data_IF_944306352595
#
_entry.id   IF_944306352595
#
_cell.length_a   1.000
_cell.length_b   1.000
_cell.length_c   1.000
_cell.angle_alpha   90.00
_cell.angle_beta   90.00
_cell.angle_gamma   90.00
#
_symmetry.space_group_name_H-M   'P 1'
#
loop_
_entity.id
_entity.type
_entity.pdbx_description
1 polymer ?
#
# COMPACT_ATOMS: atom_id res chain seq x y z
N UNK A 1 -61.49 28.68 9.53
CA UNK A 1 -60.58 27.89 10.55
C UNK A 1 -59.53 26.91 9.69
N UNK A 2 -58.55 27.32 9.50
CA UNK A 2 -57.67 26.52 8.74
C UNK A 2 -56.61 25.75 9.36
N UNK A 3 -56.83 24.25 8.79
CA UNK A 3 -55.80 23.40 9.65
C UNK A 3 -54.66 23.14 8.72
N UNK A 4 -53.68 23.14 9.26
CA UNK A 4 -52.80 23.04 8.52
C UNK A 4 -52.09 21.68 8.30
N UNK A 5 -52.37 20.60 7.61
CA UNK A 5 -51.51 19.59 6.97
C UNK A 5 -49.78 19.80 7.23
N UNK A 6 -49.02 19.60 8.36
CA UNK A 6 -47.74 19.13 8.51
C UNK A 6 -47.64 17.89 7.88
N UNK A 7 -47.07 17.89 6.36
CA UNK A 7 -47.38 16.55 5.69
C UNK A 7 -44.93 16.77 6.23
N UNK A 8 -45.09 15.60 7.36
CA UNK A 8 -43.29 15.11 7.17
C UNK A 8 -43.27 14.37 5.83
N UNK A 9 -41.95 14.58 5.40
CA UNK A 9 -41.64 14.04 3.93
C UNK A 9 -40.93 12.61 4.28
N UNK A 10 -41.75 11.69 3.64
CA UNK A 10 -41.36 9.99 3.42
C UNK A 10 -40.22 10.32 3.55
N UNK A 11 -39.27 9.45 4.74
CA UNK A 11 -38.14 8.83 4.94
C UNK A 11 -38.08 7.29 4.14
N UNK A 12 -36.94 7.48 2.86
CA UNK A 12 -37.64 6.42 1.97
C UNK A 12 -36.37 5.48 2.95
N UNK A 13 -37.46 4.59 3.06
CA UNK A 13 -37.00 3.44 3.51
C UNK A 13 -36.76 2.49 2.44
N UNK A 14 -35.81 2.45 2.17
CA UNK A 14 -34.54 1.81 1.31
C UNK A 14 -34.82 0.01 1.74
N UNK A 15 -35.63 -0.72 0.85
CA UNK A 15 -36.00 -2.09 1.29
C UNK A 15 -34.47 -2.82 0.72
N UNK A 16 -33.36 -2.69 1.95
CA UNK A 16 -32.27 -3.21 1.30
C UNK A 16 -32.18 -4.99 2.07
N UNK A 17 -32.01 -5.50 1.81
CA UNK A 17 -32.30 -7.16 2.55
C UNK A 17 -31.25 -6.52 3.85
N UNK A 18 -31.25 -7.27 4.60
CA UNK A 18 -30.44 -6.52 5.83
C UNK A 18 -29.00 -7.05 6.11
N UNK A 19 -28.31 -5.86 5.78
CA UNK A 19 -26.49 -5.47 5.49
C UNK A 19 -25.97 -5.83 6.70
N UNK A 20 -24.92 -6.48 6.90
CA UNK A 20 -24.44 -6.86 8.20
C UNK A 20 -24.05 -6.19 9.30
N UNK A 21 -23.65 -4.73 8.40
CA UNK A 21 -23.09 -3.57 9.09
C UNK A 21 -24.13 -2.14 8.90
N UNK A 22 -23.92 -1.58 9.34
CA UNK A 22 -23.93 0.41 8.76
C UNK A 22 -23.03 0.26 8.25
N UNK A 23 -23.56 1.20 6.52
CA UNK A 23 -22.77 1.21 5.53
C UNK A 23 -21.97 2.13 5.82
N UNK A 24 -21.77 3.38 6.83
CA UNK A 24 -20.49 3.98 7.47
C UNK A 24 -20.04 3.33 8.04
N UNK A 25 -19.38 2.38 8.38
CA UNK A 25 -18.66 1.44 8.77
C UNK A 25 -17.95 0.58 7.87
N UNK A 26 -18.34 0.35 7.03
CA UNK A 26 -17.88 -0.27 5.60
C UNK A 26 -16.67 0.37 5.41
N UNK A 27 -15.68 -0.46 5.42
CA UNK A 27 -14.19 -0.54 5.08
C UNK A 27 -13.96 0.95 3.98
N UNK A 28 -14.85 1.00 2.43
CA UNK A 28 -14.60 2.10 1.60
C UNK A 28 -15.16 2.95 1.89
N UNK A 29 -16.05 3.08 2.81
CA UNK A 29 -16.51 4.44 3.67
C UNK A 29 -15.37 5.08 4.27
N UNK A 30 -14.95 4.43 5.40
CA UNK A 30 -13.63 4.76 6.06
C UNK A 30 -12.71 4.94 5.30
N UNK A 31 -12.43 3.97 4.04
CA UNK A 31 -11.38 4.26 3.73
C UNK A 31 -9.87 2.83 4.02
N UNK A 32 -10.29 2.46 4.84
CA UNK A 32 -9.83 0.89 5.42
C UNK A 32 -9.73 0.09 4.77
N UNK A 33 -9.29 -0.05 4.06
CA UNK A 33 -9.55 -1.60 3.35
C UNK A 33 -8.09 -1.49 2.48
N UNK A 34 -7.56 -2.97 1.89
CA UNK A 34 -6.56 -3.21 1.33
C UNK A 34 -6.80 -4.34 0.35
N UNK A 35 -6.59 -3.90 -1.31
CA UNK A 35 -6.72 -5.06 -2.43
C UNK A 35 -5.15 -5.76 -2.85
N UNK A 36 -5.62 -6.58 -2.60
CA UNK A 36 -4.51 -7.84 -3.36
C UNK A 36 -4.19 -6.97 -5.20
N UNK A 37 -3.06 -6.60 -5.00
CA UNK A 37 -2.56 -6.16 -6.58
C UNK A 37 -1.92 -6.81 -7.70
N UNK A 38 -1.15 -6.84 -8.47
CA UNK A 38 0.11 -7.75 -9.23
C UNK A 38 1.33 -6.71 -8.28
N UNK A 39 1.69 -5.64 -8.44
CA UNK A 39 2.91 -5.01 -7.36
C UNK A 39 2.67 -5.83 -6.05
N UNK A 40 1.60 -6.02 -5.18
CA UNK A 40 1.92 -6.49 -3.97
C UNK A 40 2.12 -8.18 -4.38
N UNK A 41 1.87 -8.66 -5.18
CA UNK A 41 2.07 -10.38 -5.62
C UNK A 41 3.62 -10.07 -5.75
N UNK A 42 3.81 -9.37 -6.94
CA UNK A 42 5.40 -8.94 -6.95
C UNK A 42 6.50 -8.77 -5.78
N UNK A 43 5.87 -7.88 -4.99
CA UNK A 43 6.94 -7.68 -3.51
C UNK A 43 6.68 -9.48 -2.82
N UNK A 44 5.47 -9.53 -2.61
CA UNK A 44 5.45 -10.90 -1.74
C UNK A 44 6.22 -11.81 -2.39
N UNK A 45 6.68 -11.71 -3.70
CA UNK A 45 7.30 -13.05 -4.15
C UNK A 45 9.21 -12.75 -3.85
N UNK A 46 9.28 -11.71 -3.90
CA UNK A 46 10.72 -10.74 -3.47
C UNK A 46 10.96 -11.34 -2.07
N UNK A 47 10.04 -10.75 -0.90
CA UNK A 47 10.35 -10.85 0.43
C UNK A 47 10.59 -12.91 0.23
N UNK A 48 9.41 -13.64 0.19
CA UNK A 48 9.08 -14.80 0.43
C UNK A 48 10.85 -15.51 -0.43
N UNK A 49 11.49 -14.61 -1.40
CA UNK A 49 12.45 -15.40 -1.91
C UNK A 49 14.29 -15.14 -1.23
N UNK A 50 14.03 -13.92 -0.77
CA UNK A 50 14.91 -13.24 -0.08
C UNK A 50 15.28 -14.02 0.90
N UNK A 51 14.08 -14.56 1.87
CA UNK A 51 14.02 -15.02 3.33
C UNK A 51 14.52 -16.74 2.90
N UNK A 52 13.73 -17.33 1.77
CA UNK A 52 14.81 -18.70 1.48
C UNK A 52 15.57 -19.09 1.20
N UNK A 53 15.68 -17.91 0.56
CA UNK A 53 17.96 -17.60 0.27
C UNK A 53 18.80 -16.86 0.65
N UNK A 54 18.02 -16.70 2.38
CA UNK A 54 18.86 -15.79 3.49
C UNK A 54 19.14 -14.60 2.29
N UNK A 55 19.08 -13.74 1.18
CA UNK A 55 19.12 -12.44 1.03
C UNK A 55 18.37 -11.16 1.84
N UNK A 56 19.56 -11.05 2.72
CA UNK A 56 18.83 -9.78 3.71
C UNK A 56 18.69 -8.12 3.33
N UNK A 57 18.79 -7.66 2.26
CA UNK A 57 18.66 -6.38 1.80
C UNK A 57 17.87 -6.55 0.07
N UNK A 58 16.45 -5.76 0.34
CA UNK A 58 16.46 -5.68 -0.93
C UNK A 58 15.64 -4.26 -1.13
N UNK A 59 15.81 -3.39 -2.62
CA UNK A 59 15.07 -2.18 -2.79
C UNK A 59 14.13 -2.52 -3.58
N UNK A 60 12.69 -2.09 -2.89
CA UNK A 60 11.17 -1.32 -3.96
C UNK A 60 11.31 0.14 -4.19
N UNK A 61 10.92 0.26 -5.41
CA UNK A 61 10.98 1.26 -6.03
C UNK A 61 10.20 1.80 -7.32
N UNK A 62 9.57 3.32 -6.89
CA UNK A 62 8.46 3.47 -8.04
C UNK A 62 7.94 4.85 -7.45
N UNK A 63 6.79 5.13 -8.96
CA UNK A 63 6.29 6.66 -8.50
C UNK A 63 5.80 6.87 -6.94
N UNK A 64 4.92 8.06 -6.57
CA UNK A 64 4.88 8.58 -5.45
C UNK A 64 2.88 8.07 -5.55
N UNK A 65 2.52 7.94 -5.01
CA UNK A 65 0.90 7.48 -5.11
C UNK A 65 0.66 6.20 -5.30
N UNK A 66 1.38 5.42 -6.09
CA UNK A 66 1.70 4.12 -6.71
C UNK A 66 0.83 3.02 -5.35
N UNK A 67 1.24 3.22 -4.22
CA UNK A 67 0.52 2.54 -3.61
C UNK A 67 1.44 1.65 -2.55
N UNK A 68 2.74 2.12 -2.59
CA UNK A 68 3.61 1.02 -1.65
C UNK A 68 4.10 1.12 0.33
N UNK A 69 3.58 1.87 0.44
CA UNK A 69 2.63 2.32 2.07
C UNK A 69 1.97 1.09 1.75
N UNK A 70 0.51 1.11 1.33
CA UNK A 70 -0.51 0.38 1.47
C UNK A 70 -0.01 -1.39 1.34
N UNK A 71 1.30 -1.54 0.64
CA UNK A 71 1.61 -2.59 0.04
C UNK A 71 2.30 -3.32 1.75
N UNK A 72 3.26 -2.43 2.18
CA UNK A 72 3.83 -2.62 3.37
C UNK A 72 2.81 -3.05 4.21
N UNK A 73 2.03 -2.31 4.45
CA UNK A 73 0.63 -2.84 5.44
C UNK A 73 0.26 -3.70 4.78
N UNK A 74 -0.43 -4.30 3.86
CA UNK A 74 -0.71 -5.19 3.11
C UNK A 74 0.07 -7.04 3.60
N UNK A 75 1.31 -6.47 3.19
CA UNK A 75 1.72 -8.12 3.36
C UNK A 75 2.16 -8.27 4.97
N UNK A 76 2.74 -7.14 5.66
CA UNK A 76 2.75 -7.69 7.17
C UNK A 76 1.65 -8.22 7.86
N UNK A 77 0.39 -7.93 7.57
CA UNK A 77 -0.81 -8.25 7.79
C UNK A 77 -0.78 -10.30 7.13
N UNK A 78 -0.64 -10.13 5.94
CA UNK A 78 -0.47 -11.31 5.14
C UNK A 78 1.00 -12.30 5.65
N UNK A 79 2.23 -11.86 6.00
CA UNK A 79 3.31 -12.62 6.99
C UNK A 79 2.79 -12.94 8.34
N UNK A 80 1.94 -12.40 8.98
CA UNK A 80 1.25 -12.52 9.98
C UNK A 80 0.16 -13.56 10.08
N UNK A 81 -0.46 -14.01 9.01
CA UNK A 81 -1.26 -14.89 9.00
C UNK A 81 -0.38 -16.22 8.26
N UNK A 82 0.34 -15.90 7.11
CA UNK A 82 1.20 -17.26 6.49
C UNK A 82 2.10 -17.47 7.65
N UNK A 83 3.46 -16.60 8.35
CA UNK A 83 4.66 -17.07 8.89
C UNK A 83 4.35 -15.80 10.32
N UNK A 84 3.59 -16.78 10.91
CA UNK A 84 3.63 -16.00 12.30
C UNK A 84 4.37 -16.25 13.31
N UNK A 85 5.40 -17.11 13.26
CA UNK A 85 6.89 -16.91 13.75
C UNK A 85 7.62 -15.53 13.21
N UNK A 86 7.57 -14.72 12.21
CA UNK A 86 8.14 -13.55 11.53
C UNK A 86 8.18 -12.79 12.29
N UNK A 87 8.96 -11.89 13.14
CA UNK A 87 9.09 -10.25 13.44
C UNK A 87 8.50 -9.68 12.27
N UNK A 88 7.81 -8.59 12.06
CA UNK A 88 7.72 -7.67 10.91
C UNK A 88 7.18 -6.45 11.72
N UNK A 89 8.38 -4.98 11.46
CA UNK A 89 8.15 -3.91 12.08
C UNK A 89 8.04 -3.28 10.75
N UNK A 90 7.46 -1.74 11.15
CA UNK A 90 7.64 -0.67 9.81
C UNK A 90 8.19 0.08 10.59
N UNK A 91 9.66 1.03 9.81
CA UNK A 91 9.91 2.40 9.72
C UNK A 91 9.40 3.24 8.67
N UNK A 92 9.12 4.11 8.94
CA UNK A 92 9.11 5.32 7.83
C UNK A 92 10.17 6.08 8.03
N UNK A 93 10.86 6.69 7.11
CA UNK A 93 11.86 7.42 7.12
C UNK A 93 11.32 9.28 7.27
N UNK A 94 11.51 10.30 7.90
CA UNK A 94 11.08 11.53 8.12
C UNK A 94 11.78 12.47 7.17
N UNK A 95 11.50 13.17 6.94
CA UNK A 95 12.39 14.41 6.11
C UNK A 95 13.07 15.43 7.34
N UNK A 96 14.30 14.98 7.42
CA UNK A 96 15.19 15.95 8.77
C UNK A 96 15.88 17.21 7.95
N UNK A 97 16.08 18.20 8.67
CA UNK A 97 16.80 18.84 8.40
C UNK A 97 18.64 19.05 8.43
N UNK A 98 18.60 17.84 9.56
CA UNK A 98 20.02 17.44 9.66
C UNK A 98 19.64 16.02 10.03
N UNK A 99 20.67 15.38 9.41
CA UNK A 99 20.87 13.50 10.28
C UNK A 99 21.31 13.56 10.99
N UNK A 100 21.15 12.61 12.10
CA UNK A 100 21.69 12.49 13.69
C UNK A 100 21.51 11.52 13.58
N UNK A 101 21.78 10.30 14.66
CA UNK A 101 22.44 9.12 14.94
C UNK A 101 20.87 8.91 16.35
N UNK A 102 20.78 9.94 17.26
CA UNK A 102 19.93 9.72 18.31
C UNK A 102 18.22 9.92 17.37
N UNK A 103 17.45 10.77 16.86
CA UNK A 103 16.33 10.67 15.90
C UNK A 103 16.39 9.17 15.28
N UNK A 104 17.24 8.51 14.23
CA UNK A 104 16.84 7.74 13.58
C UNK A 104 17.15 6.56 14.57
N UNK A 105 17.61 6.54 15.66
CA UNK A 105 17.09 4.76 16.62
C UNK A 105 15.77 5.73 16.85
N UNK A 106 15.65 6.67 17.79
CA UNK A 106 14.49 6.87 17.76
C UNK A 106 12.94 6.65 17.44
N UNK A 107 13.62 6.79 15.75
CA UNK A 107 12.57 6.03 14.40
C UNK A 107 12.57 4.73 14.33
N UNK A 108 13.44 3.90 14.64
CA UNK A 108 13.59 2.91 14.62
C UNK A 108 12.66 2.42 15.87
N UNK A 109 12.82 2.75 17.17
CA UNK A 109 12.71 2.20 18.37
C UNK A 109 10.86 2.37 18.24
N UNK A 110 10.44 3.68 17.77
CA UNK A 110 8.69 3.58 17.45
C UNK A 110 8.67 2.70 16.81
N UNK A 111 8.99 2.62 15.75
CA UNK A 111 8.40 1.27 14.79
C UNK A 111 8.92 -0.01 15.27
N UNK A 112 9.23 -0.90 16.24
CA UNK A 112 9.13 -1.59 17.38
C UNK A 112 8.63 -1.28 18.49
N UNK A 113 7.57 -0.42 18.86
CA UNK A 113 6.65 -0.20 19.33
C UNK A 113 7.59 -0.03 20.87
N UNK A 114 8.28 1.00 21.21
CA UNK A 114 9.09 1.51 22.33
C UNK A 114 8.61 2.39 23.13
N UNK A 115 7.82 2.33 24.52
CA UNK A 115 6.95 3.57 24.55
C UNK A 115 7.80 4.91 24.79
N UNK A 116 8.66 4.94 24.76
CA UNK A 116 9.73 6.06 25.24
C UNK A 116 11.03 6.68 24.28
N UNK A 117 10.92 6.60 22.64
CA UNK A 117 11.71 6.30 22.01
C UNK A 117 12.72 7.63 22.12
N UNK A 118 12.67 8.38 22.57
CA UNK A 118 13.60 9.43 22.41
C UNK A 118 14.58 9.81 23.45
N UNK A 119 13.91 8.95 24.69
CA UNK A 119 14.82 9.45 26.02
C UNK A 119 16.18 8.35 25.84
N UNK A 120 16.95 9.12 26.39
CA UNK A 120 18.79 8.12 26.31
C UNK A 120 19.56 8.91 25.45
N UNK A 121 20.91 8.17 25.84
CA UNK A 121 21.72 8.31 25.18
C UNK A 121 21.89 7.39 23.67
N UNK A 122 22.17 7.93 22.35
CA UNK A 122 22.64 6.93 21.17
C UNK A 122 23.01 5.77 21.93
N UNK A 123 23.80 5.31 22.69
CA UNK A 123 24.09 3.70 22.68
C UNK A 123 22.85 3.08 23.75
N UNK A 124 22.60 4.19 24.40
CA UNK A 124 20.94 3.01 25.01
C UNK A 124 20.24 3.06 24.10
N UNK A 125 19.68 4.04 23.23
CA UNK A 125 18.80 3.66 21.97
C UNK A 125 19.14 2.31 21.27
N UNK A 126 20.43 2.27 20.80
CA UNK A 126 20.76 1.18 20.06
C UNK A 126 20.50 0.15 20.85
N UNK A 127 21.22 0.15 22.42
CA UNK A 127 20.97 -1.38 23.04
C UNK A 127 19.49 -1.66 22.93
N UNK A 128 18.73 -0.45 23.28
CA UNK A 128 16.95 -1.02 23.78
C UNK A 128 16.01 -1.50 22.50
N UNK A 129 16.62 -1.12 21.60
CA UNK A 129 16.39 -1.71 19.79
C UNK A 129 16.45 -3.26 19.93
N UNK A 130 17.88 -3.45 19.64
CA UNK A 130 18.07 -4.36 19.55
C UNK A 130 17.85 -5.96 21.35
N UNK A 131 17.56 -5.22 21.98
CA UNK A 131 16.55 -5.74 22.85
C UNK A 131 15.24 -6.16 23.00
N UNK A 132 14.47 -5.15 22.32
CA UNK A 132 12.93 -5.64 21.61
C UNK A 132 13.44 -6.18 20.92
N UNK A 133 13.75 -6.32 19.97
CA UNK A 133 14.07 -7.24 19.05
C UNK A 133 14.09 -8.75 19.40
N UNK A 134 15.15 -8.45 20.14
CA UNK A 134 15.46 -10.29 20.66
C UNK A 134 14.29 -10.46 22.02
N UNK A 135 13.87 -9.49 22.53
CA UNK A 135 12.72 -10.23 22.94
C UNK A 135 11.41 -10.60 22.16
N UNK A 136 11.34 -9.96 21.14
CA UNK A 136 10.02 -10.25 20.11
C UNK A 136 10.29 -11.79 19.30
N UNK A 137 11.71 -11.79 19.21
CA UNK A 137 12.35 -12.93 18.46
C UNK A 137 12.24 -14.28 19.66
N UNK A 138 12.35 -13.67 20.85
CA UNK A 138 12.15 -15.09 21.85
C UNK A 138 10.87 -15.51 22.10
N UNK A 139 9.54 -14.55 22.19
CA UNK A 139 8.02 -14.91 22.41
C UNK A 139 7.85 -15.47 20.80
N UNK A 140 8.17 -15.05 19.66
CA UNK A 140 7.89 -15.94 18.50
C UNK A 140 8.56 -17.09 18.32
N UNK A 141 9.12 -17.80 19.18
CA UNK A 141 10.75 -18.40 19.02
C UNK A 141 11.22 -18.60 17.68
N UNK A 142 11.52 -17.79 16.75
CA UNK A 142 12.20 -17.51 15.25
C UNK A 142 13.00 -15.89 15.80
N UNK A 143 14.07 -16.45 15.43
CA UNK A 143 15.38 -15.47 15.23
C UNK A 143 15.23 -14.70 13.83
N UNK A 144 13.87 -14.86 12.78
CA UNK A 144 13.83 -14.18 11.85
C UNK A 144 13.24 -13.01 12.13
N UNK A 145 13.52 -11.84 11.40
CA UNK A 145 13.11 -10.41 11.65
C UNK A 145 12.94 -9.68 10.35
N UNK A 146 11.84 -9.27 9.74
CA UNK A 146 11.47 -8.57 8.85
C UNK A 146 11.40 -6.81 8.58
N UNK A 147 12.08 -6.05 8.55
CA UNK A 147 12.00 -4.33 8.72
C UNK A 147 11.37 -3.59 7.18
N UNK A 148 10.57 -3.32 7.08
CA UNK A 148 10.42 -2.22 5.94
C UNK A 148 10.83 -0.98 5.99
N UNK A 149 11.49 -0.30 5.50
CA UNK A 149 11.89 1.23 5.63
C UNK A 149 11.51 1.68 4.68
N UNK A 150 10.01 2.49 4.96
CA UNK A 150 9.29 3.52 4.17
C UNK A 150 10.02 4.71 3.80
N UNK A 151 9.68 5.04 2.77
CA UNK A 151 10.85 6.21 1.99
C UNK A 151 12.32 6.68 1.95
N UNK A 152 12.66 5.40 1.97
CA UNK A 152 14.14 4.89 2.21
C UNK A 152 15.24 5.82 1.83
N UNK A 153 14.50 6.80 0.60
CA UNK A 153 15.55 7.43 -0.16
C UNK A 153 15.76 8.74 0.73
N UNK A 154 15.41 8.54 1.78
CA UNK A 154 15.44 10.15 2.53
C UNK A 154 16.86 9.88 3.82
N UNK A 155 16.60 8.88 3.99
CA UNK A 155 18.05 8.31 4.85
C UNK A 155 19.61 8.58 3.85
N UNK A 156 20.47 9.39 4.79
CA UNK A 156 21.50 9.61 4.71
C UNK A 156 23.26 8.44 4.49
N UNK A 157 23.58 8.47 4.15
CA UNK A 157 25.26 7.59 4.38
C UNK A 157 24.93 7.18 5.47
N UNK A 158 25.09 7.95 7.00
CA UNK A 158 25.68 7.53 8.15
C UNK A 158 24.22 6.78 8.77
N UNK A 159 22.87 6.65 8.23
CA UNK A 159 21.95 6.14 8.45
C UNK A 159 21.88 4.86 7.91
N UNK A 160 22.45 4.85 6.94
CA UNK A 160 22.59 3.08 5.96
C UNK A 160 23.32 2.79 6.73
N UNK A 161 24.65 3.33 7.54
CA UNK A 161 25.44 2.77 8.20
C UNK A 161 25.57 2.38 9.56
N UNK A 162 23.99 3.15 10.19
CA UNK A 162 23.85 2.38 11.68
C UNK A 162 22.94 1.65 10.98
N UNK A 163 21.78 1.45 10.12
CA UNK A 163 21.20 0.37 10.02
C UNK A 163 22.22 -1.00 9.51
N UNK A 164 23.15 -0.95 9.34
CA UNK A 164 23.88 -2.16 8.94
C UNK A 164 24.83 -2.73 10.02
N UNK A 165 24.69 -1.24 11.03
CA UNK A 165 25.16 -1.81 12.62
C UNK A 165 24.65 -2.71 12.92
N UNK A 166 23.32 -2.67 13.19
CA UNK A 166 22.02 -3.03 13.91
C UNK A 166 22.04 -4.28 13.09
N UNK A 167 22.10 -4.82 11.75
CA UNK A 167 21.91 -6.18 11.04
C UNK A 167 23.08 -6.85 11.91
N UNK A 168 24.71 -6.15 11.88
CA UNK A 168 26.07 -6.82 11.99
C UNK A 168 25.72 -7.41 13.99
N UNK A 169 24.99 -6.55 14.71
CA UNK A 169 24.49 -6.37 16.33
C UNK A 169 23.73 -7.73 16.65
N UNK A 170 22.46 -7.68 15.58
CA UNK A 170 21.95 -8.46 15.32
C UNK A 170 21.94 -10.14 15.11
N UNK A 171 22.97 -10.11 13.68
CA UNK A 171 23.63 -11.57 13.27
C UNK A 171 24.39 -12.33 14.68
N UNK A 172 25.20 -11.45 14.94
CA UNK A 172 25.97 -11.69 16.29
C UNK A 172 25.11 -12.32 17.18
N UNK A 173 24.14 -12.58 17.65
CA UNK A 173 22.82 -12.62 18.89
C UNK A 173 22.41 -13.94 17.97
N UNK A 174 22.28 -14.14 17.38
CA UNK A 174 22.01 -15.40 16.11
C UNK A 174 20.46 -14.75 15.41
N UNK A 175 19.96 -13.58 15.09
CA UNK A 175 18.98 -13.21 14.82
C UNK A 175 19.40 -12.85 13.42
N UNK A 176 18.08 -13.17 12.30
CA UNK A 176 18.10 -12.49 11.16
C UNK A 176 17.55 -11.05 10.02
N UNK A 177 18.05 -9.84 10.60
CA UNK A 177 17.16 -9.11 9.83
C UNK A 177 17.22 -8.91 8.97
N UNK A 178 16.46 -9.21 7.52
CA UNK A 178 15.73 -9.03 6.39
C UNK A 178 15.44 -7.15 6.25
N UNK A 179 16.11 -6.59 5.11
CA UNK A 179 15.34 -5.14 5.69
C UNK A 179 15.04 -4.71 4.00
N UNK A 180 13.83 -4.15 3.88
CA UNK A 180 13.18 -4.07 2.75
C UNK A 180 13.53 -3.09 2.67
N UNK A 181 13.86 -1.99 1.74
CA UNK A 181 13.97 -0.88 1.47
C UNK A 181 12.88 -0.40 0.48
N UNK A 182 11.84 0.83 0.80
CA UNK A 182 11.05 1.18 -0.33
C UNK A 182 10.80 2.73 -0.39
N UNK A 183 10.85 2.93 -1.64
CA UNK A 183 10.86 4.39 -1.63
C UNK A 183 10.49 4.75 -3.26
N UNK A 184 10.93 6.25 -3.28
CA UNK A 184 10.86 6.49 -4.92
C UNK A 184 11.85 5.85 -5.97
N UNK A 185 12.10 6.66 -6.81
CA UNK A 185 13.33 6.34 -7.97
C UNK A 185 14.34 6.88 -7.81
N UNK A 186 14.44 7.99 -6.59
CA UNK A 186 15.45 8.55 -6.32
C UNK A 186 16.18 7.60 -5.38
N UNK A 187 15.78 6.34 -4.89
CA UNK A 187 16.55 4.96 -3.98
C UNK A 187 17.39 4.94 -4.79
N UNK A 188 17.60 4.77 -6.32
CA UNK A 188 18.44 4.18 -7.27
C UNK A 188 19.50 5.04 -7.38
N UNK A 189 19.26 6.48 -6.83
CA UNK A 189 20.05 7.57 -7.36
C UNK A 189 21.10 7.32 -5.83
N UNK A 190 20.08 6.67 -5.03
CA UNK A 190 21.40 6.59 -3.49
C UNK A 190 22.29 5.20 -3.56
N UNK A 191 21.54 3.84 -4.15
CA UNK A 191 22.24 3.32 -4.07
C UNK A 191 23.45 3.17 -5.28
N UNK A 192 23.60 3.88 -6.22
CA UNK A 192 24.57 4.74 -7.31
C UNK A 192 25.81 5.35 -6.35
N UNK A 193 25.22 6.63 -5.71
CA UNK A 193 25.67 7.15 -5.18
C UNK A 193 27.29 6.73 -3.89
N UNK A 194 26.19 5.46 -3.27
CA UNK A 194 27.11 4.80 -2.42
C UNK A 194 28.26 3.55 -3.04
N UNK A 195 27.46 3.13 -4.10
CA UNK A 195 28.64 2.27 -5.18
C UNK A 195 29.74 3.21 -5.77
N UNK A 196 29.46 4.41 -5.62
CA UNK A 196 30.68 5.20 -6.49
C UNK A 196 31.36 5.87 -4.90
N UNK A 197 30.73 5.66 -4.12
CA UNK A 197 31.76 6.02 -2.81
C UNK A 197 32.67 4.91 -2.14
N UNK A 198 32.39 3.56 -3.26
CA UNK A 198 32.96 2.56 -2.80
C UNK A 198 32.30 2.12 -0.98
N UNK A 199 30.72 2.37 -0.81
CA UNK A 199 30.29 1.75 -0.08
C UNK A 199 29.96 0.68 0.16
N UNK A 200 30.35 -0.57 -0.35
CA UNK A 200 30.02 -1.84 -1.11
C UNK A 200 29.57 -2.60 0.19
N UNK A 201 29.78 -2.75 1.11
CA UNK A 201 29.09 -3.36 2.20
C UNK A 201 28.28 -2.84 2.37
N UNK A 202 27.36 -1.54 2.86
CA UNK A 202 26.04 -1.21 2.66
C UNK A 202 24.75 -1.76 1.30
N UNK A 203 25.77 -1.97 0.50
CA UNK A 203 24.96 -2.75 -0.92
C UNK A 203 25.18 -3.74 -0.97
N UNK A 204 25.66 -4.35 -0.63
CA UNK A 204 25.90 -5.85 -0.32
C UNK A 204 24.93 -6.18 0.78
N UNK A 205 24.83 -5.58 1.60
CA UNK A 205 23.75 -6.03 2.84
C UNK A 205 22.14 -5.64 2.77
N UNK A 206 22.21 -4.72 2.15
CA UNK A 206 20.90 -3.82 2.15
C UNK A 206 20.12 -3.33 0.73
N UNK A 207 20.70 -3.96 -0.31
CA UNK A 207 20.46 -3.28 -1.64
C UNK A 207 21.06 -4.55 -2.80
N UNK A 208 20.72 -5.58 -2.33
CA UNK A 208 20.68 -6.78 -3.37
C UNK A 208 20.35 -7.12 -4.71
N UNK A 209 18.61 -7.25 -4.30
CA UNK A 209 17.56 -6.85 -4.93
C UNK A 209 17.22 -6.27 -5.30
N UNK A 210 16.21 -5.67 -6.32
CA UNK A 210 15.81 -4.54 -6.77
C UNK A 210 14.25 -5.21 -7.42
N UNK A 211 13.19 -4.33 -7.09
CA UNK A 211 11.90 -4.46 -7.26
C UNK A 211 11.48 -3.25 -7.98
N UNK A 212 11.08 -2.84 -9.21
CA UNK A 212 10.18 -1.96 -9.67
C UNK A 212 8.16 -2.08 -8.82
N UNK A 213 8.43 -0.96 -8.21
CA UNK A 213 6.65 -0.85 -7.68
C UNK A 213 6.16 -0.69 -8.88
N UNK A 214 5.28 -1.25 -9.14
CA UNK A 214 3.99 -0.75 -10.45
C UNK A 214 2.43 -0.14 -10.06
N UNK A 215 2.16 0.22 -10.86
CA UNK A 215 0.81 0.79 -11.21
C UNK A 215 0.06 -0.31 -11.68
N UNK A 216 -1.27 -0.02 -12.41
CA UNK A 216 -1.89 -0.85 -12.81
C UNK A 216 -1.81 -0.50 -14.54
N UNK A 217 -1.66 -1.51 -15.21
CA UNK A 217 -0.59 -1.50 -16.91
C UNK A 217 -1.19 -2.07 -17.74
N UNK A 218 -2.52 -3.34 -17.47
CA UNK A 218 -2.96 -3.78 -18.74
C UNK A 218 -4.28 -4.20 -17.97
N UNK A 219 -5.08 -4.75 -18.87
CA UNK A 219 -6.53 -4.85 -18.38
C UNK A 219 -6.47 -6.48 -17.29
N UNK A 220 -5.43 -7.14 -17.74
CA UNK A 220 -5.43 -8.15 -16.57
C UNK A 220 -5.27 -7.92 -15.30
N UNK A 221 -4.32 -7.08 -14.83
CA UNK A 221 -4.11 -6.16 -13.66
C UNK A 221 -5.58 -5.49 -13.14
N UNK A 222 -6.08 -4.84 -14.25
CA UNK A 222 -7.21 -4.32 -13.76
C UNK A 222 -8.44 -5.00 -13.17
N UNK A 223 -8.60 -6.66 -13.96
CA UNK A 223 -8.98 -8.05 -13.84
C UNK A 223 -8.83 -8.42 -12.29
N UNK A 224 -7.69 -8.30 -11.86
CA UNK A 224 -7.38 -8.76 -10.45
C UNK A 224 -7.32 -7.86 -9.71
N UNK A 225 -7.35 -6.34 -9.98
CA UNK A 225 -7.83 -5.84 -8.57
C UNK A 225 -9.13 -5.69 -8.16
N UNK A 226 -10.06 -6.00 -9.40
CA UNK A 226 -11.38 -5.66 -9.06
C UNK A 226 -11.88 -6.90 -9.12
N UNK A 227 -11.32 -8.11 -9.20
CA UNK A 227 -11.59 -9.42 -8.62
C UNK A 227 -11.39 -9.52 -7.01
N UNK A 228 -10.61 -8.46 -6.90
CA UNK A 228 -9.87 -8.41 -5.07
C UNK A 228 -11.39 -7.76 -4.29
N UNK A 229 -12.12 -6.55 -5.39
CA UNK A 229 -13.58 -6.33 -4.47
C UNK A 229 -14.37 -7.25 -4.21
N UNK A 230 -14.45 -8.27 -5.47
CA UNK A 230 -15.43 -9.70 -5.31
C UNK A 230 -15.30 -10.52 -4.22
N UNK A 231 -13.92 -10.72 -3.68
CA UNK A 231 -12.76 -11.84 -2.84
C UNK A 231 -12.91 -11.33 -1.60
N UNK A 232 -12.98 -10.00 -1.35
CA UNK A 232 -12.97 -9.33 -0.16
C UNK A 232 -14.14 -9.28 0.55
N UNK A 233 -14.85 -9.85 1.45
CA UNK A 233 -15.30 -10.13 2.63
C UNK A 233 -15.50 -8.92 3.58
N UNK A 234 -16.47 -8.46 4.04
CA UNK A 234 -16.49 -7.92 5.41
C UNK A 234 -18.21 -7.56 5.93
N UNK A 235 -18.35 -8.18 7.44
CA UNK A 235 -17.37 -8.75 7.96
C UNK A 235 -16.67 -10.17 7.24
N UNK A 236 -15.15 -10.29 7.71
CA UNK A 236 -14.55 -11.60 7.16
C UNK A 236 -15.57 -12.63 7.20
N UNK A 237 -16.21 -13.48 7.92
CA UNK A 237 -17.29 -14.11 7.99
C UNK A 237 -18.31 -14.51 7.10
N UNK A 238 -18.96 -13.05 6.51
CA UNK A 238 -20.04 -13.28 6.00
C UNK A 238 -19.86 -13.42 4.26
N UNK A 239 -20.89 -13.73 3.73
CA UNK A 239 -21.65 -13.51 2.53
C UNK A 239 -21.14 -12.18 1.85
N UNK A 240 -20.78 -11.50 2.45
CA UNK A 240 -21.02 -10.07 2.01
C UNK A 240 -19.18 -9.70 1.49
N UNK A 241 -19.28 -9.58 -0.10
CA UNK A 241 -18.20 -9.08 -0.55
C UNK A 241 -18.28 -7.65 -0.89
N UNK A 242 -17.22 -6.99 -0.88
CA UNK A 242 -17.36 -5.20 -1.30
C UNK A 242 -18.03 -4.67 -2.09
N UNK A 243 -17.89 -5.85 -3.22
CA UNK A 243 -19.45 -5.68 -4.88
C UNK A 243 -20.74 -5.76 -4.29
N UNK A 244 -21.07 -6.83 -3.57
CA UNK A 244 -22.26 -7.32 -3.13
C UNK A 244 -22.59 -6.45 -1.92
N UNK A 245 -22.39 -5.66 -1.17
CA UNK A 245 -22.35 -4.75 -0.17
C UNK A 245 -23.43 -3.45 -1.08
N UNK A 246 -22.45 -2.69 -2.05
CA UNK A 246 -23.03 -2.12 -3.21
C UNK A 246 -24.13 -2.15 -3.96
N UNK A 247 -23.39 -3.47 -3.99
CA UNK A 247 -25.46 -3.98 -5.84
C UNK A 247 -25.43 -5.86 -5.49
N UNK A 248 -26.07 -5.36 -3.87
CA UNK A 248 -26.80 -6.90 -3.90
C UNK A 248 -27.65 -7.79 -4.91
N UNK A 249 -28.23 -7.06 -5.35
CA UNK A 249 -29.19 -7.72 -6.35
C UNK A 249 -28.99 -8.06 -8.26
N UNK A 250 -27.31 -7.12 -8.35
CA UNK A 250 -27.18 -7.08 -9.33
C UNK A 250 -25.84 -8.91 -9.12
N UNK A 251 -25.16 -8.86 -7.97
CA UNK A 251 -24.67 -10.19 -7.62
C UNK A 251 -25.22 -11.10 -7.64
N UNK A 252 -26.53 -11.26 -7.25
CA UNK A 252 -27.23 -12.26 -6.88
C UNK A 252 -27.83 -12.80 -8.14
N UNK A 253 -27.80 -11.82 -9.24
CA UNK A 253 -28.21 -12.04 -10.47
C UNK A 253 -27.20 -12.60 -11.38
N UNK A 254 -25.75 -12.78 -10.92
CA UNK A 254 -24.68 -12.85 -11.41
C UNK A 254 -23.54 -12.46 -11.77
N UNK A 255 -24.10 -10.77 -11.51
CA UNK A 255 -22.71 -9.64 -11.77
C UNK A 255 -21.89 -9.95 -11.07
N UNK A 256 -19.91 -9.58 -11.71
CA UNK A 256 -19.04 -9.45 -10.98
C UNK A 256 -18.40 -8.36 -11.41
N UNK A 257 -17.79 -7.27 -10.74
CA UNK A 257 -17.08 -6.19 -10.70
C UNK A 257 -16.14 -6.35 -11.78
N UNK A 258 -15.27 -7.58 -11.61
CA UNK A 258 -14.34 -8.26 -12.47
C UNK A 258 -14.70 -7.78 -13.93
N UNK A 259 -15.98 -8.41 -14.28
CA UNK A 259 -16.55 -8.22 -15.53
C UNK A 259 -16.16 -6.83 -16.26
N UNK A 260 -16.15 -5.76 -15.25
CA UNK A 260 -16.28 -4.53 -15.93
C UNK A 260 -14.67 -4.09 -16.82
N UNK A 261 -13.81 -4.65 -16.35
CA UNK A 261 -12.39 -4.87 -16.22
C UNK A 261 -11.80 -4.41 -17.75
N UNK A 262 -12.18 -5.00 -19.07
CA UNK A 262 -12.29 -4.22 -20.38
C UNK A 262 -12.88 -2.71 -20.67
N UNK A 263 -13.97 -2.31 -19.69
CA UNK A 263 -14.26 -0.96 -19.90
C UNK A 263 -14.02 -0.20 -19.18
N UNK A 264 -13.34 -0.38 -18.23
CA UNK A 264 -12.59 0.42 -17.16
C UNK A 264 -11.07 1.03 -17.63
N UNK A 265 -10.88 -0.47 -18.17
CA UNK A 265 -9.25 -0.25 -18.74
C UNK A 265 -9.48 1.01 -19.96
N UNK A 266 -10.06 0.38 -21.11
CA UNK A 266 -10.99 1.21 -22.41
C UNK A 266 -10.93 2.95 -21.97
N UNK A 267 -11.71 2.85 -20.64
CA UNK A 267 -11.93 4.49 -20.43
C UNK A 267 -10.80 5.18 -20.12
N UNK A 268 -9.68 4.46 -19.31
CA UNK A 268 -8.55 4.94 -18.91
C UNK A 268 -7.68 5.62 -19.96
N UNK A 269 -7.88 4.51 -20.66
CA UNK A 269 -7.09 4.77 -22.31
C UNK A 269 -7.32 5.84 -23.08
N UNK A 270 -8.61 6.06 -23.12
CA UNK A 270 -9.15 7.21 -23.92
C UNK A 270 -8.90 8.14 -23.41
N UNK A 271 -8.62 8.40 -21.58
CA UNK A 271 -9.25 9.81 -21.43
C UNK A 271 -7.22 10.16 -21.27
N UNK A 272 -6.36 8.91 -21.12
CA UNK A 272 -4.85 9.33 -21.12
C UNK A 272 -3.94 9.63 -22.41
N UNK A 273 -5.30 9.04 -23.60
CA UNK A 273 -4.59 9.78 -24.72
C UNK A 273 -5.34 11.38 -25.34
N UNK A 274 -6.79 11.30 -24.67
CA UNK A 274 -7.58 12.78 -25.01
C UNK A 274 -6.73 13.89 -24.40
N UNK A 275 -6.13 13.70 -23.27
CA UNK A 275 -5.35 14.79 -22.61
C UNK A 275 -3.64 14.58 -22.43
N UNK A 276 -3.05 13.91 -23.92
CA UNK A 276 -2.26 13.69 -24.65
C UNK A 276 -1.01 13.67 -23.17
N UNK A 277 -0.90 12.52 -22.11
CA UNK A 277 -0.76 12.55 -20.72
C UNK A 277 0.98 11.83 -21.49
N UNK A 278 2.09 11.71 -21.35
CA UNK A 278 2.98 11.16 -21.43
C UNK A 278 3.67 9.96 -21.07
N UNK A 279 3.88 9.19 -21.75
CA UNK A 279 4.47 7.98 -21.11
C UNK A 279 3.23 6.89 -21.84
N UNK A 280 3.87 5.70 -21.51
CA UNK A 280 2.66 4.41 -21.45
C UNK A 280 1.94 4.54 -20.33
N UNK A 281 0.26 3.94 -20.64
CA UNK A 281 -0.62 3.98 -19.63
C UNK A 281 -0.07 3.20 -18.74
N UNK A 282 -0.14 3.80 -17.26
CA UNK A 282 -0.07 3.14 -15.91
C UNK A 282 -1.28 3.92 -14.68
N UNK A 283 -2.26 3.18 -14.23
CA UNK A 283 -2.94 4.02 -13.34
C UNK A 283 -2.25 3.67 -12.01
N UNK A 284 -1.90 4.53 -11.20
CA UNK A 284 -1.95 4.64 -9.95
C UNK A 284 -3.06 3.84 -8.90
N UNK A 285 -2.87 3.30 -8.22
CA UNK A 285 -3.71 2.28 -6.92
C UNK A 285 -4.71 3.30 -6.71
N UNK A 286 -4.00 4.65 -6.15
CA UNK A 286 -4.96 5.25 -5.86
C UNK A 286 -5.83 6.42 -6.47
N UNK A 287 -6.00 6.05 -7.79
CA UNK A 287 -6.68 7.00 -8.63
C UNK A 287 -7.78 5.67 -8.96
N UNK A 288 -7.17 4.57 -9.39
CA UNK A 288 -7.96 3.11 -9.20
C UNK A 288 -8.73 3.41 -8.16
N UNK A 289 -8.55 2.60 -7.35
CA UNK A 289 -9.31 2.72 -6.16
C UNK A 289 -10.68 3.64 -5.93
N UNK A 290 -10.36 5.13 -5.76
CA UNK A 290 -11.08 5.58 -5.86
C UNK A 290 -12.37 5.87 -6.79
N UNK A 291 -11.83 5.54 -8.34
CA UNK A 291 -12.85 5.02 -9.03
C UNK A 291 -14.01 4.20 -8.96
N UNK A 292 -13.13 3.13 -8.79
CA UNK A 292 -13.92 2.12 -8.18
C UNK A 292 -15.08 2.55 -6.74
N UNK A 293 -14.59 2.90 -5.75
CA UNK A 293 -16.06 3.69 -4.69
C UNK A 293 -16.55 4.14 -5.24
N UNK A 294 -16.05 5.35 -6.13
CA UNK A 294 -17.05 6.29 -6.96
C UNK A 294 -18.00 5.79 -7.24
N UNK A 295 -17.91 4.80 -8.32
CA UNK A 295 -18.96 3.57 -9.17
C UNK A 295 -19.76 2.77 -8.16
N UNK A 296 -19.12 2.30 -7.30
CA UNK A 296 -20.24 1.05 -6.27
C UNK A 296 -21.12 1.84 -5.57
N UNK A 297 -20.43 3.81 -5.01
CA UNK A 297 -21.40 4.21 -4.00
C UNK A 297 -22.42 5.07 -5.37
N UNK A 298 -22.20 5.32 -5.95
CA UNK A 298 -23.21 5.61 -7.35
C UNK A 298 -24.24 4.72 -8.25
N UNK A 299 -23.33 3.60 -7.92
CA UNK A 299 -24.58 2.77 -8.53
C UNK A 299 -25.43 1.94 -7.65
N UNK A 300 -25.15 2.08 -6.11
CA UNK A 300 -25.93 1.96 -4.75
C UNK A 300 -27.58 2.14 -5.16
N UNK A 301 -27.98 2.97 -6.01
CA UNK A 301 -29.47 3.08 -5.55
C UNK A 301 -29.82 2.66 -6.93
N UNK A 302 -29.60 2.03 -7.83
CA UNK A 302 -29.75 1.79 -9.49
C UNK A 302 -29.57 -0.08 -8.96
N UNK A 303 -29.78 -0.25 -7.86
CA UNK A 303 -29.42 -2.03 -7.93
C UNK A 303 -30.11 -2.50 -7.59
N UNK A 304 -30.48 -3.21 -9.06
CA UNK A 304 -31.61 -4.04 -9.31
C UNK A 304 -30.93 -5.44 -10.44
N UNK A 305 -31.62 -6.50 -10.27
CA UNK A 305 -31.09 -8.04 -11.04
C UNK A 305 -30.83 -7.21 -12.09
N UNK A 306 -29.88 -8.06 -12.67
CA UNK A 306 -29.07 -7.24 -14.18
C UNK A 306 -28.61 -6.01 -14.08
N UNK A 307 -28.64 -5.49 -13.58
CA UNK A 307 -28.12 -4.30 -13.22
C UNK A 307 -26.28 -4.16 -13.67
N UNK A 308 -25.70 -3.30 -14.50
CA UNK A 308 -24.54 -3.24 -14.28
C UNK A 308 -24.41 -1.79 -14.55
N UNK A 309 -22.86 -1.24 -14.28
CA UNK A 309 -22.67 0.27 -14.23
C UNK A 309 -21.91 0.07 -15.58
N UNK A 310 -22.54 1.44 -16.56
CA UNK A 310 -22.24 1.55 -17.97
C UNK A 310 -20.91 2.46 -17.91
N UNK A 311 -20.68 2.30 -19.24
CA UNK A 311 -19.11 3.11 -19.75
C UNK A 311 -19.77 4.77 -19.49
N UNK A 312 -20.68 5.04 -19.33
CA UNK A 312 -20.41 6.68 -19.10
C UNK A 312 -20.08 6.74 -17.52
N UNK A 313 -21.08 6.11 -16.51
CA UNK A 313 -20.53 6.33 -15.32
C UNK A 313 -19.04 5.92 -15.02
N UNK A 314 -18.68 4.86 -15.52
CA UNK A 314 -17.00 4.55 -15.85
C UNK A 314 -16.32 5.80 -15.78
N UNK A 315 -16.75 6.23 -17.01
CA UNK A 315 -16.29 7.49 -17.87
C UNK A 315 -16.45 8.95 -16.69
N UNK A 316 -17.53 8.87 -16.16
CA UNK A 316 -17.47 9.84 -14.63
C UNK A 316 -16.18 9.55 -13.21
N UNK A 317 -16.76 8.91 -13.53
CA UNK A 317 -15.53 8.42 -12.02
C UNK A 317 -13.96 8.51 -11.99
N UNK A 318 -14.04 8.40 -13.76
CA UNK A 318 -12.09 8.62 -14.14
C UNK A 318 -12.29 10.07 -14.03
N UNK A 319 -12.61 10.65 -14.46
CA UNK A 319 -12.37 11.90 -14.51
C UNK A 319 -12.39 13.03 -13.22
N UNK A 320 -12.93 11.91 -12.03
CA UNK A 320 -13.46 12.67 -10.61
C UNK A 320 -11.89 11.93 -9.58
N UNK A 321 -11.42 10.82 -10.07
CA UNK A 321 -10.56 10.02 -9.42
C UNK A 321 -9.26 10.68 -9.25
N UNK A 322 -8.80 11.91 -9.98
CA UNK A 322 -8.10 12.62 -9.76
C UNK A 322 -6.23 11.90 -10.90
N UNK A 323 -6.77 11.38 -11.59
CA UNK A 323 -5.49 10.49 -12.40
C UNK A 323 -5.12 11.45 -13.11
N UNK A 324 -5.61 12.82 -13.89
CA UNK A 324 -5.32 13.60 -14.79
C UNK A 324 -4.09 14.28 -14.40
N UNK A 325 -4.69 15.07 -12.79
CA UNK A 325 -3.85 15.44 -12.19
C UNK A 325 -2.80 15.12 -11.56
N UNK A 326 -2.61 13.47 -11.07
CA UNK A 326 -1.46 12.62 -10.93
C UNK A 326 -0.42 12.61 -11.71
N UNK A 327 -0.82 12.23 -12.99
CA UNK A 327 0.01 12.45 -13.88
C UNK A 327 0.90 13.61 -14.47
N UNK A 328 0.18 14.50 -14.47
CA UNK A 328 0.33 15.66 -14.87
C UNK A 328 1.59 16.06 -13.72
N UNK A 329 1.22 16.08 -12.49
CA UNK A 329 2.11 16.83 -11.56
C UNK A 329 3.63 15.46 -11.87
N UNK A 330 3.60 14.64 -12.20
CA UNK A 330 5.30 13.64 -12.44
C UNK A 330 5.20 13.86 -13.67
N UNK A 331 4.75 14.67 -14.87
CA UNK A 331 5.54 15.10 -15.67
C UNK A 331 6.23 16.78 -15.79
N UNK A 332 5.84 17.66 -14.94
CA UNK A 332 5.75 18.40 -14.16
C UNK A 332 7.47 18.57 -13.49
N UNK A 333 7.47 17.87 -12.61
CA UNK A 333 8.71 17.06 -11.37
C UNK A 333 9.76 16.60 -12.36
N UNK A 334 9.28 15.43 -13.50
CA UNK A 334 10.60 15.40 -14.17
C UNK A 334 11.39 16.17 -15.23
N UNK A 335 10.44 17.81 -15.51
CA UNK A 335 10.93 18.38 -16.64
C UNK A 335 11.73 19.67 -15.74
N UNK A 336 11.64 19.31 -14.61
CA UNK A 336 11.94 20.50 -13.63
C UNK A 336 13.48 19.59 -13.36
N UNK A 337 13.74 18.40 -12.77
CA UNK A 337 14.51 17.71 -12.83
C UNK A 337 15.70 17.43 -13.88
N UNK A 338 15.01 17.81 -14.51
CA UNK A 338 16.17 17.86 -16.39
C UNK A 338 16.73 18.98 -16.72
N UNK A 339 16.27 20.31 -15.96
CA UNK A 339 17.11 21.19 -15.45
C UNK A 339 17.85 21.51 -14.72
#
# INVERSE_FOLDING_TARGET
MLSKRNGTPPTSTLRWGSRPIDPALHPIETGNYRIATPAIQAFSELINRCLRYRITGALTYGPSRIGKTRAIEYLRLLLAETQPKITTYHAQAEHKPRHAEGPFFANLLEAVGYPDPDSGSNPAKRMRLVNKVKEACSRNGSGTVVLFCDEAQRYDENEYEWLRDVHDHLDRLQIRLFTFLVGQQELLAVKTALQRAKKTQIVARLMVEELAFFGIRNVRDVATCLSGFDQTHYPRASDWSFTRFYLPQAVDAGYRLVDDAPVLWAAFEQLHHKHGLPGELEIPMESFARAVEIVLKDSELRDAPGYRPDAALWGVAIRSCGYIQSRQAVSEGLATSAA
#
